data_IF_416620863130
#
_entry.id   IF_416620863130
#
_cell.length_a   1.000
_cell.length_b   1.000
_cell.length_c   1.000
_cell.angle_alpha   90.00
_cell.angle_beta   90.00
_cell.angle_gamma   90.00
#
_symmetry.space_group_name_H-M   'P 1'
#
loop_
_entity.id
_entity.type
_entity.pdbx_description
1 polymer ?
#
# COMPACT_ATOMS: atom_id res chain seq x y z
N UNK A 1 -7.99 -12.86 -11.79
CA UNK A 1 -7.75 -13.98 -12.79
C UNK A 1 -5.83 -12.60 -13.07
N UNK A 2 -4.82 -13.70 -12.32
CA UNK A 2 -3.51 -13.10 -12.16
C UNK A 2 -2.86 -12.30 -13.25
N UNK A 3 -2.74 -13.04 -14.07
CA UNK A 3 -1.86 -12.11 -16.06
C UNK A 3 -2.83 -11.09 -16.05
N UNK A 4 -4.04 -10.96 -15.81
CA UNK A 4 -4.60 -9.56 -16.18
C UNK A 4 -4.55 -8.21 -14.76
N UNK A 5 -3.81 -8.70 -13.91
CA UNK A 5 -3.66 -7.52 -12.75
C UNK A 5 -1.99 -7.90 -12.94
N UNK A 6 -1.56 -8.53 -13.34
CA UNK A 6 -0.03 -7.86 -13.92
C UNK A 6 0.02 -7.17 -15.27
N UNK A 7 -1.02 -7.61 -16.12
CA UNK A 7 -0.98 -6.73 -17.25
C UNK A 7 -0.98 -4.94 -16.48
N UNK A 8 -2.60 -5.14 -15.91
CA UNK A 8 -2.60 -3.79 -15.32
C UNK A 8 -1.69 -3.02 -14.55
N UNK A 9 -1.40 -3.54 -13.52
CA UNK A 9 0.17 -2.82 -12.64
C UNK A 9 1.15 -2.13 -13.74
N UNK A 10 1.42 -3.38 -14.69
CA UNK A 10 2.50 -2.86 -15.41
C UNK A 10 2.09 -1.65 -16.45
N UNK A 11 0.89 -1.58 -16.90
CA UNK A 11 0.57 -0.53 -17.82
C UNK A 11 0.43 0.47 -16.74
N UNK A 12 -0.20 0.52 -15.56
CA UNK A 12 -0.06 1.29 -14.73
C UNK A 12 1.19 2.01 -14.53
N UNK A 13 2.49 1.28 -14.13
CA UNK A 13 3.51 1.83 -13.57
C UNK A 13 4.42 2.30 -14.93
N UNK A 14 4.24 2.32 -15.85
CA UNK A 14 4.18 2.61 -17.13
C UNK A 14 3.71 3.70 -17.63
N UNK A 15 2.55 4.23 -17.32
CA UNK A 15 2.03 5.85 -17.02
C UNK A 15 2.33 6.58 -15.56
N UNK A 16 2.62 5.87 -14.46
CA UNK A 16 3.06 6.84 -13.70
C UNK A 16 4.78 6.98 -14.11
N UNK A 17 5.58 6.15 -14.30
CA UNK A 17 6.81 6.92 -14.97
C UNK A 17 6.88 7.75 -15.63
N UNK A 18 5.69 7.96 -16.65
CA UNK A 18 5.88 8.97 -17.96
C UNK A 18 5.33 10.32 -17.17
N UNK A 19 4.67 10.42 -15.82
CA UNK A 19 4.32 11.37 -15.37
C UNK A 19 5.03 11.81 -14.37
N UNK A 20 6.57 11.03 -14.12
CA UNK A 20 7.38 11.50 -13.15
C UNK A 20 7.32 10.98 -11.46
N UNK A 21 5.65 10.12 -11.60
CA UNK A 21 5.35 9.05 -10.52
C UNK A 21 6.55 8.46 -9.88
N UNK A 22 5.97 7.16 -9.25
CA UNK A 22 6.87 6.41 -8.46
C UNK A 22 5.89 5.12 -8.64
N UNK A 23 6.87 3.35 -8.64
CA UNK A 23 5.89 2.72 -8.98
C UNK A 23 5.27 2.10 -7.50
N UNK A 24 4.31 1.88 -8.12
CA UNK A 24 2.74 1.23 -7.37
C UNK A 24 2.50 0.02 -7.54
N UNK A 25 1.67 0.01 -6.42
CA UNK A 25 1.58 -1.55 -6.54
C UNK A 25 -0.03 -1.65 -5.49
N UNK A 26 -0.32 -2.60 -5.02
CA UNK A 26 -1.84 -3.10 -4.37
C UNK A 26 -1.23 -2.61 -3.23
N UNK A 27 -2.12 -1.52 -3.12
CA UNK A 27 -2.00 -1.26 -1.49
C UNK A 27 -3.36 -2.01 -0.19
N UNK A 28 -2.92 -2.97 -0.12
CA UNK A 28 -3.55 -3.79 1.37
C UNK A 28 -4.52 -2.97 2.59
N UNK A 29 -3.76 -2.22 2.21
CA UNK A 29 -4.62 -0.79 3.54
C UNK A 29 -5.66 -0.45 3.15
N UNK A 30 -5.40 0.15 1.59
CA UNK A 30 -7.09 0.33 0.87
C UNK A 30 -7.68 -0.31 0.72
N UNK A 31 -7.42 -1.65 -0.04
CA UNK A 31 -8.55 -2.76 -0.33
C UNK A 31 -9.30 -2.87 0.85
N UNK A 32 -8.70 -3.45 2.25
CA UNK A 32 -9.17 -3.72 3.38
C UNK A 32 -9.92 -2.29 3.69
N UNK A 33 -10.00 -1.25 4.18
CA UNK A 33 -10.81 -0.14 4.20
C UNK A 33 -12.00 -0.04 2.89
N UNK A 34 -11.82 -0.44 1.97
CA UNK A 34 -12.80 -0.51 1.09
C UNK A 34 -13.66 -1.62 1.12
N UNK A 35 -13.36 -2.93 1.54
CA UNK A 35 -13.90 -4.44 1.88
C UNK A 35 -14.54 -3.86 3.22
N UNK A 36 -14.54 -3.51 4.04
CA UNK A 36 -15.33 -2.71 5.58
C UNK A 36 -15.97 -1.77 4.93
N UNK A 37 -15.72 -0.85 4.21
CA UNK A 37 -16.87 -0.02 3.36
C UNK A 37 -18.00 -0.53 2.57
N UNK A 38 -17.84 -2.17 2.19
CA UNK A 38 -19.07 -2.80 1.31
C UNK A 38 -18.37 -2.26 -0.16
N UNK A 39 -17.42 -1.92 -0.45
CA UNK A 39 -17.06 -1.49 -1.86
C UNK A 39 -17.61 -2.61 -2.68
N UNK A 40 -18.18 -2.48 -4.12
CA UNK A 40 -17.94 -4.12 -4.19
C UNK A 40 -17.44 -3.57 -6.03
N UNK A 41 -16.84 -2.70 -6.10
CA UNK A 41 -16.59 -2.38 -8.31
C UNK A 41 -15.59 -1.90 -7.94
N UNK A 42 -14.91 -1.46 -8.77
CA UNK A 42 -13.80 -0.65 -9.39
C UNK A 42 -13.79 0.63 -9.45
N UNK A 43 -14.88 1.55 -9.20
CA UNK A 43 -15.69 2.92 -8.76
C UNK A 43 -14.87 3.38 -7.47
N UNK A 44 -14.46 2.46 -6.51
CA UNK A 44 -14.20 3.02 -5.55
C UNK A 44 -12.56 3.29 -5.51
N UNK A 45 -12.25 2.79 -6.33
CA UNK A 45 -10.53 3.29 -6.75
C UNK A 45 -10.37 4.76 -7.74
N UNK A 46 -11.12 5.03 -8.58
CA UNK A 46 -11.61 5.34 -9.15
C UNK A 46 -11.88 6.58 -8.39
N UNK A 47 -12.99 6.76 -7.75
CA UNK A 47 -12.94 7.76 -6.78
C UNK A 47 -11.97 8.24 -5.89
N UNK A 48 -11.46 7.51 -5.24
CA UNK A 48 -10.18 7.60 -4.28
C UNK A 48 -8.98 8.54 -5.41
N UNK A 49 -9.11 8.02 -6.98
CA UNK A 49 -7.39 8.65 -7.37
C UNK A 49 -7.68 9.97 -7.59
N UNK A 50 -9.39 10.46 -8.19
CA UNK A 50 -9.95 12.01 -8.62
C UNK A 50 -9.73 12.61 -7.49
N UNK A 51 -10.29 11.86 -5.98
CA UNK A 51 -10.11 12.62 -4.82
C UNK A 51 -8.62 13.03 -4.66
N UNK A 52 -7.61 12.18 -4.35
CA UNK A 52 -6.17 12.77 -4.45
C UNK A 52 -5.72 13.60 -5.08
N UNK A 53 -5.98 13.59 -6.93
CA UNK A 53 -5.88 14.60 -7.93
C UNK A 53 -6.50 15.64 -7.62
N UNK A 54 -7.36 15.90 -7.36
CA UNK A 54 -8.37 17.50 -6.16
C UNK A 54 -7.42 17.80 -5.57
N UNK A 55 -7.12 16.93 -4.53
CA UNK A 55 -6.39 17.64 -3.00
C UNK A 55 -5.25 17.89 -3.51
N UNK A 56 -4.31 17.47 -4.40
CA UNK A 56 -2.65 17.87 -4.84
C UNK A 56 -3.05 19.17 -5.60
N UNK A 57 -4.25 19.65 -6.81
CA UNK A 57 -4.32 20.25 -7.58
C UNK A 57 -4.60 21.85 -6.54
N UNK A 58 -5.70 21.66 -5.14
CA UNK A 58 -6.52 22.69 -4.70
C UNK A 58 -5.50 23.18 -3.33
N UNK A 59 -5.48 21.36 -2.71
CA UNK A 59 -4.30 21.58 -1.42
C UNK A 59 -3.09 21.37 -1.43
N UNK A 60 -2.19 21.88 -2.19
CA UNK A 60 -0.98 21.75 -2.49
C UNK A 60 -0.08 22.89 -1.48
N UNK A 61 -0.87 24.17 -1.38
CA UNK A 61 0.39 24.69 -0.36
C UNK A 61 -0.44 24.89 1.08
N UNK A 62 -1.07 23.86 0.99
CA UNK A 62 -1.99 23.30 2.67
C UNK A 62 -0.97 22.16 3.25
N UNK A 63 -0.45 21.58 2.10
CA UNK A 63 0.32 20.29 2.37
C UNK A 63 1.70 20.18 2.66
N UNK A 64 2.29 21.30 2.03
CA UNK A 64 3.79 22.15 2.36
C UNK A 64 3.75 22.33 3.82
N UNK A 65 2.94 22.61 4.24
CA UNK A 65 3.08 23.14 5.80
C UNK A 65 2.94 21.64 6.82
N UNK A 66 2.82 20.77 6.25
CA UNK A 66 3.09 19.09 6.94
C UNK A 66 4.18 18.99 7.78
N UNK A 67 4.31 18.74 8.61
CA UNK A 67 6.06 19.16 9.34
C UNK A 67 6.49 17.12 9.14
N UNK A 68 7.65 17.32 8.96
CA UNK A 68 7.55 15.88 8.51
C UNK A 68 7.89 14.62 9.51
N UNK A 69 7.92 15.11 10.30
CA UNK A 69 7.87 14.32 11.82
C UNK A 69 7.02 13.65 11.99
N UNK A 70 6.02 14.46 11.81
CA UNK A 70 4.26 13.89 12.07
C UNK A 70 4.28 12.97 10.59
N UNK A 71 4.33 12.94 9.58
CA UNK A 71 4.66 11.65 8.35
C UNK A 71 5.15 10.58 8.84
N UNK A 72 6.52 10.62 9.40
CA UNK A 72 7.12 9.79 10.10
C UNK A 72 6.87 9.00 11.09
N UNK A 73 5.78 9.49 11.81
CA UNK A 73 4.97 8.93 12.99
C UNK A 73 4.17 8.07 12.56
N UNK A 74 3.41 8.56 11.11
CA UNK A 74 2.48 7.79 10.65
C UNK A 74 2.89 6.45 10.06
N UNK A 75 4.07 6.67 9.38
CA UNK A 75 4.88 5.60 8.87
C UNK A 75 5.22 4.62 9.47
N UNK A 76 6.01 4.74 10.86
CA UNK A 76 5.64 4.21 11.58
C UNK A 76 4.75 3.26 12.14
N UNK A 77 3.72 3.45 12.63
CA UNK A 77 2.61 2.79 13.13
C UNK A 77 2.04 2.25 11.98
N UNK A 78 2.03 2.50 10.43
CA UNK A 78 1.44 1.97 9.27
C UNK A 78 2.68 0.19 9.43
N UNK A 79 3.93 0.41 9.51
CA UNK A 79 4.75 -0.16 9.56
C UNK A 79 5.03 -1.29 10.68
N UNK A 80 4.57 -0.93 11.92
CA UNK A 80 4.35 -1.78 12.76
C UNK A 80 2.98 -2.61 12.66
N UNK A 81 1.94 -1.88 11.90
CA UNK A 81 0.93 -3.12 11.87
C UNK A 81 0.79 -4.21 10.50
N UNK A 82 1.95 -3.52 9.44
CA UNK A 82 2.22 -4.14 8.70
C UNK A 82 2.97 -5.48 8.94
N UNK A 83 4.43 -4.84 10.06
CA UNK A 83 5.33 -6.32 10.67
C UNK A 83 4.86 -7.54 11.07
N UNK A 84 3.46 -7.86 11.13
CA UNK A 84 2.92 -9.19 11.59
C UNK A 84 4.10 -9.94 12.52
N UNK A 85 4.68 -9.49 13.29
CA UNK A 85 5.41 -9.57 14.62
C UNK A 85 4.57 -10.93 15.18
N UNK A 86 3.21 -11.06 15.70
CA UNK A 86 3.14 -12.02 16.43
C UNK A 86 3.48 -13.71 15.34
N UNK A 87 2.44 -13.18 13.97
CA UNK A 87 3.01 -14.46 13.08
C UNK A 87 4.44 -14.32 12.99
N UNK A 88 5.50 -13.87 12.71
CA UNK A 88 6.80 -13.90 12.68
C UNK A 88 7.66 -15.17 13.66
N UNK A 89 7.52 -14.65 14.92
CA UNK A 89 7.30 -15.36 16.35
C UNK A 89 7.01 -16.99 16.11
N UNK A 90 5.76 -16.73 15.85
CA UNK A 90 4.80 -18.09 15.42
C UNK A 90 5.06 -19.24 14.81
N UNK A 91 6.01 -18.88 13.61
CA UNK A 91 6.48 -19.00 12.55
C UNK A 91 7.57 -20.18 12.95
N UNK A 92 8.65 -19.17 13.58
CA UNK A 92 10.07 -19.33 14.18
C UNK A 92 9.61 -20.50 14.96
N UNK A 93 8.96 -20.86 16.44
CA UNK A 93 9.08 -20.88 17.11
C UNK A 93 8.09 -22.26 16.97
N UNK A 94 6.97 -22.75 15.77
CA UNK A 94 6.29 -23.50 15.40
C UNK A 94 6.31 -24.50 14.80
N UNK A 95 6.71 -23.93 12.91
CA UNK A 95 7.22 -23.99 11.81
C UNK A 95 7.81 -25.53 11.73
N UNK A 96 8.03 -25.61 10.97
CA UNK A 96 8.82 -26.55 10.72
C UNK A 96 10.86 -26.28 9.79
N UNK A 97 11.57 -26.57 10.41
CA UNK A 97 13.28 -25.91 10.26
C UNK A 97 13.37 -25.17 8.70
N UNK A 98 12.16 -25.71 7.81
CA UNK A 98 13.16 -25.24 6.70
C UNK A 98 12.07 -23.80 6.45
N UNK A 99 10.84 -23.75 6.82
CA UNK A 99 10.56 -22.23 6.90
C UNK A 99 10.66 -21.42 7.36
N UNK A 100 11.27 -21.33 8.86
CA UNK A 100 12.07 -20.28 9.65
C UNK A 100 13.28 -20.14 8.96
N UNK A 101 13.72 -21.15 8.63
CA UNK A 101 14.99 -20.47 7.65
C UNK A 101 14.97 -19.46 6.43
N UNK A 102 13.96 -19.98 5.47
CA UNK A 102 13.55 -19.22 4.77
C UNK A 102 12.91 -17.68 5.08
N UNK A 103 12.44 -17.44 5.85
CA UNK A 103 11.73 -16.69 6.75
C UNK A 103 13.35 -15.70 7.11
N UNK A 104 13.71 -16.38 8.04
CA UNK A 104 15.18 -15.83 8.65
C UNK A 104 16.15 -15.11 7.22
N UNK A 105 16.03 -15.66 6.34
CA UNK A 105 16.67 -14.99 5.38
C UNK A 105 16.35 -14.10 3.92
N UNK A 106 15.12 -14.49 4.17
CA UNK A 106 14.15 -13.43 3.28
C UNK A 106 13.88 -12.18 4.07
#
# INVERSE_FOLDING_TARGET
NANMELVAQGTGNIVSALFGGIPATGAIARTATNIKSSAVSPVAGIVHALTLLLFMLFLAPLASAIPLVSLSAVLMVISWDMSSLPRFFRILLKSPKSDAFVLLTT
#
